data_IF_315249293479
#
_entry.id   IF_315249293479
#
_cell.length_a   1.000
_cell.length_b   1.000
_cell.length_c   1.000
_cell.angle_alpha   90.00
_cell.angle_beta   90.00
_cell.angle_gamma   90.00
#
_symmetry.space_group_name_H-M   'P 1'
#
loop_
_entity.id
_entity.type
_entity.pdbx_description
1 polymer ?
#
# COMPACT_ATOMS: atom_id res chain seq x y z
N UNK A 1 -22.71 42.95 -18.25
CA UNK A 1 -21.61 42.44 -16.78
C UNK A 1 -23.09 41.47 -16.30
N UNK A 2 -22.25 40.42 -16.71
CA UNK A 2 -22.88 39.06 -15.91
C UNK A 2 -21.58 37.90 -16.06
N UNK A 3 -21.01 37.28 -15.57
CA UNK A 3 -19.65 36.86 -15.61
C UNK A 3 -19.96 35.24 -15.68
N UNK A 4 -19.50 34.74 -17.15
CA UNK A 4 -19.25 33.49 -17.55
C UNK A 4 -17.82 32.60 -16.50
N UNK A 5 -18.36 32.51 -15.28
CA UNK A 5 -17.47 31.44 -14.86
C UNK A 5 -18.09 29.88 -15.29
N UNK A 6 -17.03 29.76 -16.29
CA UNK A 6 -17.04 28.18 -16.98
C UNK A 6 -15.87 27.78 -16.60
N UNK A 7 -16.34 26.78 -15.32
CA UNK A 7 -15.38 26.18 -14.91
C UNK A 7 -13.94 25.46 -15.92
N UNK A 8 -12.72 25.59 -15.46
CA UNK A 8 -12.14 25.35 -16.75
C UNK A 8 -10.82 23.39 -16.12
N UNK A 9 -12.32 22.81 -16.16
CA UNK A 9 -11.97 21.48 -15.88
C UNK A 9 -10.93 20.89 -17.09
N UNK A 10 -9.76 20.63 -16.62
CA UNK A 10 -8.61 20.38 -17.76
C UNK A 10 -9.17 18.90 -18.39
N UNK A 11 -9.85 19.37 -19.88
CA UNK A 11 -9.96 17.95 -20.17
C UNK A 11 -8.77 17.02 -20.66
N UNK A 12 -8.34 16.19 -19.51
CA UNK A 12 -6.86 15.11 -20.01
C UNK A 12 -8.18 14.44 -20.58
N UNK A 13 -7.64 13.81 -21.96
CA UNK A 13 -8.23 12.57 -22.58
C UNK A 13 -7.77 11.34 -21.56
N UNK A 14 -8.91 9.99 -21.42
CA UNK A 14 -8.94 9.17 -21.07
C UNK A 14 -7.90 8.22 -21.30
N UNK A 15 -7.18 7.63 -20.33
CA UNK A 15 -5.83 6.83 -21.03
C UNK A 15 -6.38 5.59 -21.74
N UNK A 16 -8.06 5.27 -21.49
CA UNK A 16 -8.81 4.14 -22.26
C UNK A 16 -7.99 3.69 -23.83
N UNK A 17 -7.37 2.85 -24.04
CA UNK A 17 -6.98 2.43 -25.41
C UNK A 17 -5.27 2.49 -25.59
N UNK A 18 -4.53 3.01 -24.85
CA UNK A 18 -3.59 3.63 -24.52
C UNK A 18 -2.93 2.25 -23.79
N UNK A 19 -3.46 1.26 -23.71
CA UNK A 19 -2.09 0.31 -22.73
C UNK A 19 -3.40 -1.31 -23.22
N UNK A 20 -2.69 -2.15 -23.61
CA UNK A 20 -3.53 -3.15 -24.29
C UNK A 20 -2.43 -4.02 -23.23
N UNK A 21 -1.58 -4.20 -22.29
CA UNK A 21 -1.21 -5.55 -21.20
C UNK A 21 -1.48 -4.89 -20.10
N UNK A 22 -1.88 -6.16 -19.31
CA UNK A 22 -2.03 -5.87 -17.76
C UNK A 22 -0.91 -5.06 -17.40
N UNK A 23 -1.29 -4.13 -16.61
CA UNK A 23 -0.45 -3.14 -15.66
C UNK A 23 0.73 -4.06 -14.84
N UNK A 24 2.03 -3.80 -14.47
CA UNK A 24 2.89 -4.02 -13.98
C UNK A 24 3.44 -3.83 -13.07
N UNK A 25 4.02 -2.26 -13.46
CA UNK A 25 4.68 -1.55 -12.51
C UNK A 25 4.45 0.03 -13.30
N UNK A 26 4.44 0.65 -12.09
CA UNK A 26 4.11 2.27 -12.42
C UNK A 26 5.43 2.79 -11.84
N UNK A 27 6.30 4.03 -12.87
CA UNK A 27 7.38 4.28 -12.22
C UNK A 27 7.61 5.82 -12.05
N UNK A 28 7.52 6.51 -10.95
CA UNK A 28 7.71 8.20 -10.65
C UNK A 28 8.95 8.79 -10.76
N UNK A 29 8.73 9.59 -11.79
CA UNK A 29 9.82 10.75 -11.60
C UNK A 29 10.33 11.49 -10.82
N UNK A 30 11.45 11.56 -10.00
CA UNK A 30 11.38 11.96 -8.52
C UNK A 30 12.87 12.85 -8.48
N UNK A 31 12.93 13.13 -10.00
CA UNK A 31 13.73 13.89 -10.14
C UNK A 31 13.71 15.53 -9.48
N UNK A 32 14.54 16.54 -9.60
CA UNK A 32 14.80 17.73 -9.20
C UNK A 32 14.04 18.65 -9.07
N UNK A 33 13.31 19.05 -10.46
CA UNK A 33 11.83 19.74 -10.75
C UNK A 33 10.68 18.83 -10.18
N UNK A 34 10.35 17.37 -10.41
CA UNK A 34 9.31 16.51 -10.20
C UNK A 34 9.38 17.13 -8.51
N UNK A 35 10.18 16.62 -7.80
CA UNK A 35 10.42 16.69 -6.21
C UNK A 35 9.37 17.92 -5.93
N UNK A 36 9.75 19.25 -6.10
CA UNK A 36 9.56 20.37 -6.22
C UNK A 36 7.87 20.42 -6.82
N UNK A 37 7.33 19.33 -7.28
CA UNK A 37 6.27 19.58 -7.80
C UNK A 37 4.88 18.52 -7.31
N UNK A 38 5.52 17.75 -6.71
CA UNK A 38 4.99 16.78 -5.39
C UNK A 38 5.28 15.74 -5.92
N UNK A 39 6.53 15.43 -6.53
CA UNK A 39 6.28 13.85 -7.05
C UNK A 39 6.82 12.48 -5.73
N UNK A 40 7.18 12.71 -4.82
CA UNK A 40 6.94 12.45 -3.85
C UNK A 40 5.58 11.77 -2.97
N UNK A 41 4.90 12.63 -2.90
CA UNK A 41 3.03 12.71 -2.58
C UNK A 41 2.53 11.91 -3.42
N UNK A 42 2.91 12.11 -4.79
CA UNK A 42 2.51 10.69 -6.30
C UNK A 42 2.90 9.54 -6.10
N UNK A 43 3.94 9.54 -5.66
CA UNK A 43 4.73 8.13 -5.34
C UNK A 43 4.27 7.63 -3.73
N UNK A 44 3.60 8.08 -3.18
CA UNK A 44 3.58 7.48 -2.07
C UNK A 44 1.98 7.63 -1.96
N UNK A 45 1.11 7.91 -2.74
CA UNK A 45 -0.27 8.29 -3.05
C UNK A 45 -0.39 6.76 -4.08
N UNK A 46 0.65 6.37 -5.28
CA UNK A 46 0.10 5.60 -6.02
C UNK A 46 0.64 4.06 -5.12
N UNK A 47 2.06 4.09 -4.34
CA UNK A 47 2.15 2.92 -3.52
C UNK A 47 0.85 2.47 -2.82
N UNK A 48 0.78 3.68 -2.54
CA UNK A 48 -0.35 3.24 -1.31
C UNK A 48 -1.86 3.03 -1.62
N UNK A 49 -2.46 3.08 -3.10
CA UNK A 49 -2.92 2.62 -3.65
C UNK A 49 -3.30 1.32 -4.59
N UNK A 50 -2.13 0.86 -4.89
CA UNK A 50 -1.53 -0.46 -5.61
C UNK A 50 -2.11 -1.48 -5.32
N UNK A 51 -2.59 -2.55 -6.72
CA UNK A 51 -2.94 -3.64 -6.19
C UNK A 51 -1.48 -4.37 -6.28
N UNK A 52 -1.76 -5.26 -5.30
CA UNK A 52 -0.24 -5.92 -5.11
C UNK A 52 0.36 -6.56 -6.48
N UNK A 53 -0.03 -6.90 -7.50
CA UNK A 53 0.76 -7.22 -8.76
C UNK A 53 1.16 -5.66 -9.04
N UNK A 54 1.21 -4.93 -8.82
CA UNK A 54 1.51 -3.58 -9.39
C UNK A 54 2.48 -3.07 -8.65
N UNK A 55 3.72 -3.22 -9.54
CA UNK A 55 4.82 -2.23 -8.33
C UNK A 55 4.40 -0.75 -8.55
N UNK A 56 5.59 0.05 -7.86
CA UNK A 56 5.61 1.48 -7.83
C UNK A 56 6.88 1.64 -7.36
N UNK A 57 7.81 2.28 -8.34
CA UNK A 57 8.90 2.45 -7.59
C UNK A 57 9.25 4.33 -8.37
N UNK A 58 10.61 4.61 -7.56
CA UNK A 58 11.11 5.74 -8.18
C UNK A 58 11.70 5.95 -9.14
N UNK A 59 12.14 6.81 -10.48
CA UNK A 59 12.86 6.50 -11.27
C UNK A 59 13.84 8.19 -11.58
N UNK A 60 14.54 7.83 -12.11
CA UNK A 60 14.89 9.44 -12.80
C UNK A 60 14.45 10.36 -13.73
N UNK A 61 14.94 11.02 -14.45
CA UNK A 61 14.03 12.05 -15.69
C UNK A 61 13.45 11.24 -16.57
N UNK A 62 12.54 11.08 -16.53
CA UNK A 62 11.82 10.61 -17.66
C UNK A 62 12.14 11.49 -19.49
N UNK A 63 13.16 12.42 -19.16
CA UNK A 63 13.50 13.21 -20.62
C UNK A 63 12.22 14.21 -21.16
N UNK A 64 10.76 14.49 -20.12
CA UNK A 64 9.60 15.34 -20.84
C UNK A 64 9.57 16.32 -20.17
N UNK A 65 10.25 17.75 -20.01
CA UNK A 65 10.38 18.57 -19.34
C UNK A 65 9.05 19.72 -19.91
N UNK A 66 8.00 19.79 -19.30
CA UNK A 66 7.04 20.85 -19.01
C UNK A 66 6.25 20.83 -17.67
N UNK A 67 5.61 20.27 -17.32
CA UNK A 67 5.19 19.69 -15.82
C UNK A 67 4.90 18.78 -15.07
N UNK A 68 6.18 18.36 -14.11
CA UNK A 68 5.54 17.05 -13.46
C UNK A 68 4.82 16.64 -12.86
N UNK A 69 4.95 15.76 -11.56
CA UNK A 69 5.77 14.77 -12.05
C UNK A 69 5.29 13.72 -13.17
N UNK A 70 6.25 12.95 -14.15
CA UNK A 70 5.61 12.49 -15.01
C UNK A 70 5.40 11.16 -14.12
N UNK A 71 4.76 10.06 -14.94
CA UNK A 71 4.58 8.63 -14.95
C UNK A 71 4.56 7.87 -15.66
N UNK A 72 5.21 6.50 -15.55
CA UNK A 72 5.20 5.65 -16.35
C UNK A 72 4.52 4.16 -16.48
N UNK A 73 3.80 3.77 -17.02
CA UNK A 73 3.00 2.94 -16.95
C UNK A 73 3.81 1.43 -17.75
N UNK A 74 4.14 0.57 -17.10
CA UNK A 74 4.82 -0.61 -17.65
C UNK A 74 4.23 -1.83 -17.90
N UNK A 75 4.20 -2.76 -18.78
CA UNK A 75 4.91 -2.90 -20.03
C UNK A 75 5.28 -1.75 -21.17
N UNK A 76 4.18 -1.53 -21.75
CA UNK A 76 3.16 -0.16 -22.71
C UNK A 76 4.14 0.71 -23.05
N UNK A 77 5.02 1.38 -21.53
CA UNK A 77 5.63 2.33 -21.36
C UNK A 77 5.06 3.65 -22.14
N UNK A 78 3.95 3.55 -21.34
CA UNK A 78 2.91 5.01 -21.38
C UNK A 78 2.78 6.20 -20.55
N UNK A 79 4.10 6.74 -21.05
CA UNK A 79 4.36 8.61 -19.85
C UNK A 79 2.93 9.26 -19.98
N UNK A 80 2.84 9.01 -18.28
CA UNK A 80 1.85 10.24 -18.05
C UNK A 80 2.25 11.54 -17.42
N UNK A 81 1.75 12.72 -17.80
CA UNK A 81 2.00 14.00 -17.10
C UNK A 81 1.69 14.72 -16.03
N UNK A 82 2.08 15.94 -15.30
CA UNK A 82 1.91 16.48 -14.64
C UNK A 82 0.85 15.63 -13.70
N UNK A 83 0.93 14.84 -12.89
CA UNK A 83 0.69 13.65 -11.79
C UNK A 83 0.90 14.30 -10.23
N UNK A 84 0.95 15.59 -10.44
CA UNK A 84 1.27 16.71 -8.83
C UNK A 84 0.79 16.24 -7.74
N UNK A 85 -0.66 15.69 -7.51
CA UNK A 85 -1.58 16.17 -6.97
C UNK A 85 -1.90 14.55 -6.27
N UNK A 86 -2.59 14.29 -4.91
CA UNK A 86 -3.01 13.05 -4.88
C UNK A 86 -4.18 12.68 -5.68
N UNK A 87 -5.56 13.46 -6.05
CA UNK A 87 -6.35 13.06 -6.74
C UNK A 87 -5.89 12.79 -7.65
N UNK A 88 -4.67 13.31 -9.12
CA UNK A 88 -4.62 12.83 -10.46
C UNK A 88 -3.78 11.76 -10.06
N UNK A 89 -2.89 11.33 -9.08
CA UNK A 89 -2.44 10.24 -9.40
C UNK A 89 -3.31 8.67 -9.00
N UNK A 90 -4.42 9.00 -7.66
CA UNK A 90 -5.27 8.18 -7.71
C UNK A 90 -6.07 8.34 -8.89
N UNK A 91 -6.73 8.95 -9.77
CA UNK A 91 -7.31 8.67 -10.88
C UNK A 91 -6.43 8.07 -12.29
N UNK A 92 -5.41 8.53 -12.25
CA UNK A 92 -4.24 7.95 -13.10
C UNK A 92 -4.44 6.31 -12.65
N UNK A 93 -4.53 5.77 -11.70
CA UNK A 93 -4.09 4.19 -10.99
C UNK A 93 -5.27 3.48 -11.29
N UNK A 94 -6.47 4.15 -11.00
CA UNK A 94 -7.99 3.50 -11.68
C UNK A 94 -7.67 3.58 -12.95
N UNK A 95 -7.58 4.55 -13.80
CA UNK A 95 -7.91 4.50 -15.20
C UNK A 95 -6.60 3.87 -15.69
N UNK A 96 -5.13 2.83 -15.22
CA UNK A 96 -4.65 2.51 -15.67
C UNK A 96 -4.70 0.78 -15.13
N UNK A 97 -5.69 0.92 -14.29
CA UNK A 97 -6.14 -0.93 -14.08
C UNK A 97 -7.80 -0.97 -14.69
N UNK A 98 -7.96 0.17 -15.72
CA UNK A 98 -9.12 -0.41 -16.22
C UNK A 98 -10.37 -0.55 -15.18
N UNK A 99 -11.19 0.64 -14.71
CA UNK A 99 -11.92 0.97 -14.44
C UNK A 99 -12.70 1.39 -15.41
N UNK A 100 -13.94 0.51 -15.45
CA UNK A 100 -14.66 1.00 -16.41
C UNK A 100 -16.73 1.44 -15.79
N UNK A 101 -16.19 2.40 -14.61
CA UNK A 101 -17.60 2.53 -14.25
C UNK A 101 -17.19 4.29 -13.34
N UNK A 102 -17.93 4.71 -12.95
CA UNK A 102 -17.48 6.30 -12.73
C UNK A 102 -16.05 6.59 -12.02
N UNK A 103 -14.95 6.77 -12.81
CA UNK A 103 -13.74 6.51 -12.22
C UNK A 103 -13.44 7.32 -11.12
N UNK A 104 -14.11 8.54 -11.10
CA UNK A 104 -14.20 9.81 -10.10
C UNK A 104 -14.66 9.50 -8.71
N UNK A 105 -15.32 8.55 -9.33
CA UNK A 105 -15.95 8.16 -7.90
C UNK A 105 -15.21 6.78 -7.26
N UNK A 106 -14.48 6.12 -7.79
CA UNK A 106 -13.98 5.14 -6.91
C UNK A 106 -12.88 5.56 -6.63
N UNK A 107 -12.48 6.94 -7.77
CA UNK A 107 -11.09 7.30 -7.23
C UNK A 107 -10.85 7.98 -6.03
N UNK A 108 -12.03 8.84 -5.61
CA UNK A 108 -12.87 9.84 -4.23
C UNK A 108 -12.40 8.80 -2.83
N UNK A 109 -13.61 7.30 -3.35
CA UNK A 109 -13.49 6.59 -2.48
C UNK A 109 -11.94 5.92 -2.09
N UNK A 110 -11.11 5.50 -2.89
CA UNK A 110 -9.84 5.34 -2.77
C UNK A 110 -8.96 5.88 -2.07
N UNK A 111 -9.45 7.29 -2.65
CA UNK A 111 -8.41 8.44 -1.58
C UNK A 111 -8.65 8.44 -0.21
N UNK A 112 -9.95 9.07 -0.34
CA UNK A 112 -10.32 8.36 1.39
C UNK A 112 -10.14 7.26 2.19
N UNK A 113 -10.40 6.40 1.84
CA UNK A 113 -9.46 5.05 2.28
C UNK A 113 -8.28 5.27 2.93
N UNK A 114 -7.01 5.66 1.82
CA UNK A 114 -5.97 5.94 2.00
C UNK A 114 -6.08 6.78 2.94
N UNK A 115 -6.10 7.87 2.91
CA UNK A 115 -6.71 8.96 4.30
C UNK A 115 -6.88 8.34 5.86
N UNK A 116 -7.91 8.02 5.61
CA UNK A 116 -8.31 6.87 7.06
C UNK A 116 -7.28 6.17 7.31
N UNK A 117 -6.41 5.33 6.74
CA UNK A 117 -5.43 4.40 6.56
C UNK A 117 -4.03 5.19 7.63
N UNK A 118 -3.96 6.29 6.74
CA UNK A 118 -3.12 6.75 7.28
C UNK A 118 -3.28 7.72 8.50
N UNK A 119 -4.29 8.02 8.91
CA UNK A 119 -4.50 8.44 10.27
C UNK A 119 -4.49 7.46 11.26
N UNK A 120 -5.01 6.20 11.07
CA UNK A 120 -5.13 4.93 11.53
C UNK A 120 -3.57 4.59 11.89
N UNK A 121 -2.43 4.91 11.21
CA UNK A 121 -0.84 4.69 11.36
C UNK A 121 -0.79 5.52 12.39
N UNK A 122 -1.05 6.81 12.33
CA UNK A 122 -0.93 7.75 13.15
C UNK A 122 -1.08 7.74 14.82
N UNK A 123 -2.57 6.92 15.00
CA UNK A 123 -3.24 6.59 15.64
C UNK A 123 -2.30 5.30 16.73
N UNK A 124 -2.12 4.38 15.57
CA UNK A 124 -1.19 3.05 16.14
C UNK A 124 -0.04 3.90 17.05
N UNK A 125 0.77 5.01 16.07
CA UNK A 125 2.35 5.43 16.99
C UNK A 125 1.34 6.27 18.14
N UNK A 126 0.40 6.41 18.46
CA UNK A 126 0.09 7.39 19.53
C UNK A 126 -0.10 6.24 20.56
N UNK A 127 -0.42 4.78 20.48
CA UNK A 127 -0.76 4.30 20.69
C UNK A 127 -2.46 3.48 21.23
N UNK A 128 -3.02 4.63 20.32
CA UNK A 128 -4.25 4.66 20.32
C UNK A 128 -5.20 3.35 19.13
N UNK A 129 -5.07 2.16 19.78
CA UNK A 129 -5.29 1.10 18.98
C UNK A 129 -6.63 0.62 18.46
N UNK A 130 -7.67 0.91 19.36
CA UNK A 130 -8.95 0.96 18.87
C UNK A 130 -9.53 1.79 18.25
N UNK A 131 -9.35 3.04 17.66
CA UNK A 131 -9.55 4.04 16.95
C UNK A 131 -8.80 3.64 15.85
N UNK A 132 -7.50 3.22 15.63
CA UNK A 132 -7.22 3.15 14.32
C UNK A 132 -7.90 1.12 13.86
N UNK A 133 -8.70 0.93 14.44
CA UNK A 133 -9.41 -0.23 14.08
C UNK A 133 -10.58 0.51 13.66
N UNK A 134 -11.31 0.81 14.18
CA UNK A 134 -12.46 1.54 13.95
C UNK A 134 -12.25 2.40 12.49
N UNK A 135 -11.12 3.33 11.92
CA UNK A 135 -10.56 4.19 11.05
C UNK A 135 -10.25 3.12 9.99
N UNK A 136 -9.46 1.96 10.00
CA UNK A 136 -9.10 0.87 8.95
C UNK A 136 -10.47 0.07 8.62
N UNK A 137 -11.64 0.02 9.76
CA UNK A 137 -12.76 -0.82 9.36
C UNK A 137 -13.41 0.34 8.29
N UNK A 138 -13.73 1.34 8.86
CA UNK A 138 -14.53 2.67 7.95
C UNK A 138 -13.56 2.73 6.56
N UNK A 139 -12.56 2.00 6.43
CA UNK A 139 -11.68 2.34 5.30
C UNK A 139 -11.75 1.58 4.00
N UNK A 140 -11.90 0.31 5.16
CA UNK A 140 -12.39 -1.11 3.98
C UNK A 140 -14.01 -1.14 3.96
N UNK A 141 -14.62 -0.48 4.34
CA UNK A 141 -16.33 -0.25 4.29
C UNK A 141 -16.22 0.21 2.62
N UNK A 142 -15.77 1.58 2.47
CA UNK A 142 -15.46 2.21 1.53
C UNK A 142 -15.45 1.07 0.32
N UNK A 143 -14.34 0.21 0.51
CA UNK A 143 -13.69 -0.53 -1.01
C UNK A 143 -13.44 -0.27 -1.98
N UNK A 144 -12.01 0.37 -1.38
CA UNK A 144 -10.89 0.98 -2.22
C UNK A 144 -10.83 -0.16 -3.29
N UNK A 145 -10.30 0.59 -4.54
CA UNK A 145 -9.71 -0.14 -6.04
C UNK A 145 -8.88 -0.82 -5.61
N UNK A 146 -7.54 -0.42 -4.69
CA UNK A 146 -6.51 -1.28 -4.72
C UNK A 146 -6.05 -0.88 -2.99
N UNK A 147 -4.63 -0.99 -2.73
CA UNK A 147 -4.16 -1.00 -0.94
C UNK A 147 -5.05 -1.55 0.08
N UNK A 148 -5.93 -2.43 -0.09
CA UNK A 148 -6.84 -3.23 0.67
C UNK A 148 -6.16 -4.20 1.53
N UNK A 149 -5.19 -4.96 0.98
CA UNK A 149 -4.24 -5.50 1.59
C UNK A 149 -3.18 -5.21 2.72
N UNK A 150 -2.88 -3.53 2.18
CA UNK A 150 -2.29 -2.69 3.47
C UNK A 150 -3.17 -2.40 4.56
N UNK A 151 -4.52 -2.12 4.16
CA UNK A 151 -5.23 -2.02 5.51
C UNK A 151 -5.40 -3.02 6.01
N UNK A 152 -5.44 -4.03 6.06
CA UNK A 152 -5.54 -5.31 6.68
C UNK A 152 -4.55 -5.63 7.28
N UNK A 153 -2.96 -5.61 6.60
CA UNK A 153 -1.79 -5.78 7.52
C UNK A 153 -2.29 -4.28 7.90
N UNK A 154 -2.66 -3.41 8.26
CA UNK A 154 -2.12 -2.30 8.91
C UNK A 154 -3.13 -2.90 10.29
N UNK A 155 -4.42 -3.05 10.22
CA UNK A 155 -5.42 -3.49 11.38
C UNK A 155 -5.16 -4.67 12.19
N UNK A 156 -4.01 -5.56 11.57
CA UNK A 156 -4.00 -6.78 11.98
C UNK A 156 -2.66 -6.29 13.49
N UNK A 157 -2.25 -5.13 13.03
CA UNK A 157 -1.09 -4.75 13.92
C UNK A 157 -2.05 -3.81 15.17
N UNK A 158 -3.10 -3.44 14.87
CA UNK A 158 -3.88 -2.89 15.72
C UNK A 158 -4.47 -4.07 16.88
N UNK A 159 -4.79 -4.90 16.21
CA UNK A 159 -5.57 -6.23 17.05
C UNK A 159 -4.63 -6.57 17.48
N UNK A 160 -3.42 -7.21 17.02
CA UNK A 160 -2.73 -7.59 17.72
C UNK A 160 -2.24 -7.00 18.87
N UNK A 161 -1.87 -5.24 18.69
CA UNK A 161 -1.42 -4.66 20.37
C UNK A 161 -2.17 -4.72 21.00
N UNK A 162 -4.15 -4.75 21.05
CA UNK A 162 -5.08 -5.32 21.97
C UNK A 162 -5.13 -6.78 22.26
N UNK A 163 -4.26 -7.65 21.80
CA UNK A 163 -4.37 -9.08 22.40
C UNK A 163 -5.59 -9.67 21.32
N UNK A 164 -6.06 -8.40 20.57
CA UNK A 164 -7.12 -9.89 19.60
C UNK A 164 -6.64 -10.73 18.39
N UNK A 165 -5.61 -11.31 19.19
CA UNK A 165 -5.25 -12.88 18.27
C UNK A 165 -6.21 -12.97 17.01
N UNK A 166 -7.30 -13.52 17.32
CA UNK A 166 -8.38 -13.87 16.45
C UNK A 166 -8.58 -13.08 15.41
N UNK A 167 -8.91 -12.01 15.57
CA UNK A 167 -8.93 -10.63 14.88
C UNK A 167 -8.33 -10.46 13.69
N UNK A 168 -6.80 -10.26 14.46
CA UNK A 168 -5.56 -10.19 13.63
C UNK A 168 -4.99 -11.19 12.72
N UNK A 169 -4.89 -12.67 12.69
CA UNK A 169 -4.83 -13.80 11.94
C UNK A 169 -6.09 -13.32 10.83
N UNK A 170 -7.45 -12.97 11.17
CA UNK A 170 -8.67 -13.04 10.01
C UNK A 170 -7.97 -11.83 9.46
N UNK A 171 -7.66 -10.69 9.78
CA UNK A 171 -7.11 -9.48 8.77
C UNK A 171 -6.08 -10.04 7.98
N UNK A 172 -4.97 -10.73 8.84
CA UNK A 172 -3.95 -11.39 7.59
C UNK A 172 -4.33 -12.37 6.68
N UNK A 173 -5.09 -13.31 6.82
CA UNK A 173 -5.85 -14.16 6.12
C UNK A 173 -5.93 -13.52 5.08
N UNK A 174 -6.99 -12.45 4.84
CA UNK A 174 -7.49 -11.53 3.99
C UNK A 174 -6.57 -10.68 3.17
N UNK A 175 -5.69 -10.19 4.10
CA UNK A 175 -4.63 -9.65 3.14
C UNK A 175 -3.55 -10.62 2.65
N UNK A 176 -3.25 -12.04 2.63
CA UNK A 176 -2.63 -13.02 1.89
C UNK A 176 -3.46 -13.52 1.03
N UNK A 177 -4.90 -13.74 1.08
CA UNK A 177 -6.16 -13.70 0.03
C UNK A 177 -6.11 -12.93 -1.28
N UNK A 178 -5.96 -11.68 -0.59
CA UNK A 178 -5.47 -10.20 -1.60
C UNK A 178 -4.02 -10.46 -2.77
N UNK A 179 -2.96 -11.07 -1.67
CA UNK A 179 -1.83 -10.51 -2.61
C UNK A 179 -0.88 -11.90 -1.43
N UNK A 180 -0.51 -13.23 -2.36
CA UNK A 180 -0.45 -14.44 -1.60
C UNK A 180 1.13 -14.38 -1.49
N UNK A 181 1.83 -13.30 -2.39
CA UNK A 181 3.15 -13.45 -1.67
C UNK A 181 3.50 -12.19 -1.39
N UNK A 182 2.77 -11.49 -0.31
CA UNK A 182 2.68 -10.34 0.92
C UNK A 182 3.69 -10.74 2.16
N UNK A 183 5.21 -9.90 1.75
CA UNK A 183 6.13 -10.66 2.95
C UNK A 183 5.84 -9.92 3.96
N UNK A 184 5.64 -8.98 4.35
CA UNK A 184 4.90 -7.97 4.95
C UNK A 184 3.64 -8.65 6.14
N UNK A 185 2.61 -9.60 5.58
CA UNK A 185 1.56 -9.96 6.32
C UNK A 185 2.35 -11.39 6.70
N UNK A 186 3.02 -11.93 6.27
CA UNK A 186 3.77 -13.45 6.60
C UNK A 186 4.18 -12.89 7.92
N UNK A 187 5.35 -11.95 8.31
CA UNK A 187 6.04 -10.98 9.04
C UNK A 187 4.70 -10.95 10.07
N UNK A 188 3.72 -10.55 9.64
CA UNK A 188 2.53 -9.88 11.17
C UNK A 188 2.14 -10.77 11.48
N UNK A 189 1.80 -12.51 11.01
CA UNK A 189 1.37 -13.96 11.16
C UNK A 189 2.40 -14.23 12.29
N UNK A 190 3.90 -14.58 11.84
CA UNK A 190 4.73 -14.61 12.38
C UNK A 190 4.83 -13.60 14.26
N UNK A 191 4.68 -12.66 14.06
CA UNK A 191 4.25 -11.81 15.37
C UNK A 191 3.07 -11.80 15.83
N UNK A 192 2.02 -12.50 15.06
CA UNK A 192 0.91 -13.06 16.04
C UNK A 192 0.99 -14.10 16.75
N UNK A 193 1.49 -15.42 16.02
CA UNK A 193 1.78 -16.20 16.59
C UNK A 193 2.71 -16.67 17.71
N UNK A 194 4.02 -15.78 17.75
CA UNK A 194 4.75 -15.68 18.63
C UNK A 194 4.18 -14.91 19.80
N UNK A 195 3.45 -13.64 20.01
CA UNK A 195 2.35 -13.41 20.84
C UNK A 195 1.70 -14.69 21.53
N UNK A 196 0.90 -15.68 20.96
CA UNK A 196 0.35 -16.59 21.47
C UNK A 196 0.83 -17.94 21.96
N UNK A 197 2.35 -18.00 21.88
CA UNK A 197 3.68 -18.41 22.00
C UNK A 197 3.77 -19.71 21.27
N UNK A 198 2.91 -19.48 20.13
CA UNK A 198 3.15 -20.88 18.78
C UNK A 198 4.16 -20.75 18.27
N UNK A 199 5.48 -20.93 19.05
CA UNK A 199 6.85 -20.87 18.05
C UNK A 199 6.77 -21.41 17.04
N UNK A 200 6.79 -22.60 16.47
CA UNK A 200 6.40 -23.13 15.46
C UNK A 200 5.83 -22.52 14.50
N UNK A 201 4.53 -22.37 14.76
CA UNK A 201 3.55 -22.05 13.84
C UNK A 201 4.61 -20.15 13.23
N UNK A 202 5.21 -19.60 14.13
CA UNK A 202 5.74 -18.11 13.94
C UNK A 202 7.34 -18.83 13.37
N UNK A 203 7.73 -19.94 13.57
CA UNK A 203 8.82 -19.91 12.76
C UNK A 203 8.70 -19.97 10.91
N UNK A 204 7.57 -20.83 10.88
CA UNK A 204 6.89 -21.21 9.64
C UNK A 204 6.87 -20.06 8.69
N UNK A 205 6.32 -19.26 9.70
CA UNK A 205 5.89 -18.00 9.28
C UNK A 205 6.71 -17.04 8.49
N UNK A 206 7.88 -16.94 9.35
CA UNK A 206 9.20 -16.25 9.29
C UNK A 206 9.94 -16.46 8.02
N UNK A 207 9.92 -18.36 8.53
CA UNK A 207 10.26 -18.75 7.38
C UNK A 207 9.55 -18.44 5.61
N UNK A 208 8.21 -18.77 5.61
CA UNK A 208 8.03 -18.74 4.18
C UNK A 208 7.92 -16.73 3.64
N UNK A 209 8.30 -15.91 4.58
CA UNK A 209 9.10 -14.72 4.38
C UNK A 209 10.22 -14.47 4.34
N UNK A 210 10.74 -15.19 4.19
CA UNK A 210 12.45 -15.43 4.03
C UNK A 210 12.42 -16.53 2.27
N UNK A 211 12.06 -17.08 1.99
CA UNK A 211 11.57 -17.73 0.47
C UNK A 211 11.04 -16.95 -0.31
N UNK A 212 9.74 -15.83 -0.04
CA UNK A 212 9.56 -14.61 -0.90
C UNK A 212 10.54 -14.02 -1.23
N UNK A 213 11.24 -13.33 -0.16
CA UNK A 213 11.88 -12.20 -0.13
C UNK A 213 13.64 -12.42 0.57
N UNK A 214 14.05 -13.17 0.33
CA UNK A 214 15.70 -13.81 1.15
C UNK A 214 16.43 -12.15 1.80
N UNK A 215 15.86 -10.83 0.99
CA UNK A 215 16.60 -9.88 1.34
C UNK A 215 15.92 -9.22 2.54
N UNK A 216 15.15 -9.57 3.36
CA UNK A 216 15.04 -9.30 4.27
C UNK A 216 15.47 -9.75 5.62
N UNK A 217 16.09 -10.53 5.39
CA UNK A 217 16.79 -11.09 6.28
C UNK A 217 17.90 -10.19 6.66
N UNK A 218 18.18 -8.89 5.67
CA UNK A 218 19.53 -7.95 6.14
C UNK A 218 18.25 -7.09 7.07
N UNK A 219 17.10 -7.10 7.22
CA UNK A 219 16.21 -5.96 7.97
C UNK A 219 16.97 -6.07 9.36
N UNK A 220 17.45 -4.69 10.31
CA UNK A 220 17.23 -4.91 11.80
C UNK A 220 15.86 -5.53 12.46
N UNK A 221 14.90 -5.12 12.04
CA UNK A 221 13.42 -5.09 12.46
C UNK A 221 13.37 -6.88 12.36
N UNK A 222 13.74 -7.20 11.19
CA UNK A 222 13.42 -8.79 11.10
C UNK A 222 14.99 -9.51 11.92
N UNK A 223 15.77 -9.54 11.92
CA UNK A 223 16.62 -10.10 12.72
C UNK A 223 16.20 -9.81 14.09
N UNK A 224 15.66 -8.94 14.93
CA UNK A 224 15.23 -8.55 16.50
C UNK A 224 14.02 -9.52 16.71
N UNK A 225 13.10 -9.37 15.62
CA UNK A 225 11.85 -11.02 15.55
C UNK A 225 12.73 -12.60 15.86
N UNK A 226 13.61 -12.46 14.85
CA UNK A 226 14.08 -13.68 15.17
C UNK A 226 14.73 -14.78 16.25
N UNK A 227 15.68 -13.26 16.76
CA UNK A 227 15.91 -13.36 18.31
C UNK A 227 15.37 -13.57 18.88
N UNK A 228 14.36 -12.97 19.21
CA UNK A 228 13.36 -12.88 20.32
C UNK A 228 12.33 -14.23 20.04
N UNK A 229 12.28 -15.10 18.97
CA UNK A 229 12.10 -16.56 18.60
C UNK A 229 12.41 -16.92 19.26
N UNK A 230 13.55 -17.21 18.85
CA UNK A 230 14.76 -18.34 19.60
C UNK A 230 14.89 -18.01 20.99
N UNK A 231 14.88 -17.13 21.68
CA UNK A 231 14.94 -16.72 23.35
C UNK A 231 13.96 -17.61 23.61
N UNK A 232 12.77 -17.31 23.22
CA UNK A 232 11.31 -18.20 24.09
C UNK A 232 11.26 -19.42 23.39
N UNK A 233 11.90 -20.09 22.58
CA UNK A 233 12.05 -21.47 21.97
C UNK A 233 12.80 -22.05 23.25
N UNK A 234 14.48 -21.50 23.29
CA UNK A 234 15.28 -21.95 24.47
C UNK A 234 14.49 -22.23 25.70
N UNK A 235 13.75 -20.94 26.12
CA UNK A 235 13.10 -20.72 27.48
C UNK A 235 12.12 -21.80 27.11
N UNK A 236 11.25 -22.39 26.35
CA UNK A 236 10.26 -23.27 26.06
C UNK A 236 10.94 -24.85 26.51
N UNK A 237 12.03 -24.96 25.86
CA UNK A 237 12.66 -26.40 26.08
C UNK A 237 13.30 -26.96 27.10
N UNK A 238 13.50 -25.58 28.11
CA UNK A 238 14.49 -26.10 29.14
C UNK A 238 13.55 -26.86 30.31
N UNK A 239 13.74 -28.01 30.39
CA UNK A 239 12.92 -29.15 31.32
C UNK A 239 12.89 -28.84 32.86
#
# INVERSE_FOLDING_TARGET
MAAAAAAYVSFVPPLLGRIDSKLKEVRVCTNRTCRRQGSIQTLHTLSGLAQPEVAVSSCGCLGRCGAGPNIVALPDGVVISHCGTAARACQVMVELSGGRTDSVVDANKSLEALALRKRAESEIEKRNFSEAEILLSQAIDLKPFGGIHLIYKVRSLARLAMGDYSGALEDVSEALKLASNYTEAYVCQGDIFLAMDQYDAAEKSYATCLEIDPSIRRSKSFKSRIVKLQEKLTAANIP
#
